data_IF_308501189345
#
_entry.id   IF_308501189345
#
_cell.length_a   1.000
_cell.length_b   1.000
_cell.length_c   1.000
_cell.angle_alpha   90.00
_cell.angle_beta   90.00
_cell.angle_gamma   90.00
#
_symmetry.space_group_name_H-M   'P 1'
#
loop_
_entity.id
_entity.type
_entity.pdbx_description
1 polymer ?
#
# COMPACT_ATOMS: atom_id res chain seq x y z
N UNK A 1 13.14 7.72 -6.28
CA UNK A 1 12.79 7.52 -5.07
C UNK A 1 11.71 8.00 -4.52
N UNK A 2 11.65 9.41 -4.70
CA UNK A 2 10.34 9.99 -4.14
C UNK A 2 8.97 10.11 -5.35
N UNK A 3 8.79 9.58 -6.36
CA UNK A 3 8.13 9.43 -7.39
C UNK A 3 7.55 8.02 -7.38
N UNK A 4 7.75 7.28 -7.13
CA UNK A 4 7.85 5.51 -6.76
C UNK A 4 7.01 5.75 -5.03
N UNK A 5 7.20 6.08 -4.27
CA UNK A 5 6.65 6.35 -2.98
C UNK A 5 5.10 7.05 -3.12
N UNK A 6 5.18 8.22 -4.21
CA UNK A 6 4.09 9.05 -4.67
C UNK A 6 2.92 8.27 -5.23
N UNK A 7 3.39 7.21 -6.25
CA UNK A 7 2.84 5.97 -6.91
C UNK A 7 2.09 5.73 -6.22
N UNK A 8 2.96 4.41 -5.21
CA UNK A 8 2.30 3.75 -4.53
C UNK A 8 1.15 4.73 -3.12
N UNK A 9 2.20 5.81 -2.30
CA UNK A 9 0.49 5.97 -1.99
C UNK A 9 -0.73 6.74 -2.46
N UNK A 10 -0.63 7.35 -3.70
CA UNK A 10 -1.58 7.78 -4.36
C UNK A 10 -2.55 6.58 -4.57
N UNK A 11 -2.08 5.73 -5.35
CA UNK A 11 -2.76 4.73 -5.37
C UNK A 11 -3.82 3.72 -4.13
N UNK A 12 -2.88 3.52 -3.49
CA UNK A 12 -3.25 2.76 -1.98
C UNK A 12 -4.39 3.79 -1.44
N UNK A 13 -4.57 5.04 -1.00
CA UNK A 13 -5.45 6.35 -0.66
C UNK A 13 -6.37 6.13 -1.86
N UNK A 14 -6.16 6.53 -3.17
CA UNK A 14 -7.69 6.14 -3.93
C UNK A 14 -8.33 4.72 -4.05
N UNK A 15 -7.83 3.84 -3.56
CA UNK A 15 -8.36 2.51 -3.05
C UNK A 15 -8.82 2.47 -1.65
N UNK A 16 -8.30 3.07 -1.24
CA UNK A 16 -8.54 3.01 0.31
C UNK A 16 -10.10 3.83 0.35
N UNK A 17 -9.99 5.21 -0.40
CA UNK A 17 -11.43 6.22 -0.11
C UNK A 17 -12.70 6.12 -0.72
N UNK A 18 -12.24 4.82 -2.04
CA UNK A 18 -13.81 3.82 -2.67
C UNK A 18 -14.11 3.24 -1.74
N UNK A 19 -13.62 2.71 -0.39
CA UNK A 19 -14.21 1.58 -0.16
C UNK A 19 -13.69 0.25 -0.26
N UNK A 20 -12.65 0.14 -1.07
CA UNK A 20 -12.11 -1.13 -1.67
C UNK A 20 -11.59 -1.94 -0.13
N UNK A 21 -11.68 -3.44 -0.43
CA UNK A 21 -11.98 -4.05 0.57
C UNK A 21 -10.50 -4.74 0.89
N UNK A 22 -10.00 -5.32 2.29
CA UNK A 22 -9.26 -5.61 3.01
C UNK A 22 -8.09 -6.64 1.76
N UNK A 23 -8.68 -6.89 0.89
CA UNK A 23 -8.35 -8.56 0.29
C UNK A 23 -7.25 -7.91 -1.19
N UNK A 24 -8.39 -7.19 -1.69
CA UNK A 24 -7.88 -6.41 -2.84
C UNK A 24 -6.65 -5.36 -2.53
N UNK A 25 -6.69 -4.76 -1.17
CA UNK A 25 -5.64 -3.98 -1.00
C UNK A 25 -4.66 -4.25 -0.72
N UNK A 26 -4.61 -5.91 0.28
CA UNK A 26 -3.58 -7.04 -0.26
C UNK A 26 -3.10 -7.42 -1.55
N UNK A 27 -3.59 -7.42 -2.34
CA UNK A 27 -3.01 -7.98 -3.95
C UNK A 27 -2.27 -6.65 -4.53
N UNK A 28 -2.75 -5.77 -4.24
CA UNK A 28 -1.97 -4.23 -4.11
C UNK A 28 -0.69 -4.09 -3.69
N UNK A 29 -0.60 -4.27 -2.58
CA UNK A 29 0.61 -3.89 -1.94
C UNK A 29 1.48 -5.35 -2.55
N UNK A 30 1.09 -6.06 -2.30
CA UNK A 30 1.51 -7.88 -3.53
C UNK A 30 2.32 -7.48 -4.53
N UNK A 31 1.49 -6.91 -5.13
CA UNK A 31 1.96 -6.30 -6.88
C UNK A 31 2.80 -5.62 -6.36
N UNK A 32 2.99 -4.54 -5.78
CA UNK A 32 4.12 -3.44 -4.99
C UNK A 32 5.32 -3.82 -4.74
N UNK A 33 5.29 -4.77 -3.75
CA UNK A 33 6.45 -5.11 -3.36
C UNK A 33 7.18 -6.28 -4.39
N UNK A 34 6.17 -7.25 -5.56
CA UNK A 34 7.10 -7.66 -6.31
C UNK A 34 7.92 -6.49 -7.23
N UNK A 35 7.04 -5.60 -7.67
CA UNK A 35 7.45 -4.51 -8.68
C UNK A 35 9.08 -3.57 -8.39
N UNK A 36 9.20 -3.52 -7.02
CA UNK A 36 10.52 -2.79 -6.47
C UNK A 36 10.73 -3.55 -5.58
N UNK A 37 11.37 -5.29 -5.65
CA UNK A 37 11.82 -5.90 -5.35
C UNK A 37 13.53 -5.30 -5.14
N UNK A 38 14.31 -5.59 -4.02
CA UNK A 38 15.53 -5.41 -4.08
C UNK A 38 15.60 -3.83 -4.14
N UNK A 39 14.52 -3.09 -3.90
CA UNK A 39 14.96 -1.74 -3.69
C UNK A 39 14.37 -1.46 -1.69
N UNK A 40 15.68 -1.80 -0.80
CA UNK A 40 15.14 -1.84 0.77
C UNK A 40 13.77 -0.08 0.98
N UNK A 41 14.56 0.77 0.35
CA UNK A 41 13.91 2.26 1.34
C UNK A 41 11.68 1.73 0.37
N UNK A 42 11.94 1.98 -0.67
CA UNK A 42 10.86 1.10 -1.41
C UNK A 42 10.10 0.31 -0.61
N UNK A 43 10.49 -1.22 -0.23
CA UNK A 43 9.57 -1.95 0.51
C UNK A 43 9.51 -1.67 2.06
N UNK A 44 10.27 -0.86 2.52
CA UNK A 44 9.93 -0.19 3.70
C UNK A 44 8.88 0.58 3.79
N UNK A 45 8.74 1.84 2.99
CA UNK A 45 7.79 2.57 2.74
C UNK A 45 6.45 1.68 2.31
N UNK A 46 6.48 0.45 1.58
CA UNK A 46 5.04 -0.27 1.47
C UNK A 46 5.03 -0.94 3.09
N UNK A 47 5.65 -1.51 3.14
CA UNK A 47 5.29 -2.19 4.51
C UNK A 47 4.78 -1.34 5.45
N UNK A 48 5.47 0.03 5.17
CA UNK A 48 4.80 1.14 6.37
C UNK A 48 3.10 1.46 5.88
N UNK A 49 2.90 1.63 4.79
CA UNK A 49 1.67 2.12 3.90
C UNK A 49 0.60 0.50 4.26
N UNK A 50 0.92 -0.59 4.33
CA UNK A 50 0.15 -1.84 4.52
C UNK A 50 -0.03 -1.71 5.63
N UNK A 51 0.58 -0.94 6.74
CA UNK A 51 0.23 -1.71 8.16
C UNK A 51 -1.13 -0.10 8.41
N UNK A 52 -0.72 0.96 7.55
CA UNK A 52 -1.58 2.05 8.05
C UNK A 52 -2.82 1.67 7.20
N UNK A 53 -3.23 1.07 5.95
CA UNK A 53 -4.36 1.27 5.33
C UNK A 53 -4.70 -0.07 6.03
N UNK A 54 -4.41 -1.00 5.74
CA UNK A 54 -5.38 -2.32 6.70
C UNK A 54 -5.56 -2.72 8.40
N UNK A 55 -4.18 -1.81 8.85
CA UNK A 55 -4.79 -1.95 10.40
C UNK A 55 -5.93 -0.69 10.85
N UNK A 56 -6.34 0.22 10.11
CA UNK A 56 -7.03 0.93 9.70
C UNK A 56 -8.35 0.25 9.07
N UNK A 57 -8.24 -0.29 8.27
CA UNK A 57 -9.49 -0.93 8.00
C UNK A 57 -10.07 -1.94 9.24
N UNK A 58 -9.20 -2.29 9.76
CA UNK A 58 -9.58 -3.51 11.04
C UNK A 58 -10.32 -2.58 12.63
N UNK A 59 -9.98 -1.55 12.36
CA UNK A 59 -10.05 -0.85 13.75
C UNK A 59 -11.10 0.22 13.30
N UNK A 60 -12.27 0.11 12.19
CA UNK A 60 -13.42 0.81 11.93
C UNK A 60 -14.27 -0.24 11.52
N UNK A 61 -14.41 -1.26 11.69
CA UNK A 61 -15.25 -2.66 11.57
C UNK A 61 -15.53 -2.95 12.13
#
# INVERSE_FOLDING_TARGET
>A
MKKEMNIIHCTLQRCFDVGTDDTFLSQIISMFRRKWRGQTLVLSFIDDMEVRFISSFRTYR
#
